data_IF_467121986251
#
_entry.id   IF_467121986251
#
_cell.length_a   1.000
_cell.length_b   1.000
_cell.length_c   1.000
_cell.angle_alpha   90.00
_cell.angle_beta   90.00
_cell.angle_gamma   90.00
#
_symmetry.space_group_name_H-M   'P 1'
#
loop_
_entity.id
_entity.type
_entity.pdbx_description
1 polymer ?
#
# COMPACT_ATOMS: atom_id res chain seq x y z
N UNK A 1 -0.27 8.53 -2.02
CA UNK A 1 -0.15 9.13 -1.09
C UNK A 1 -0.91 8.16 0.22
N UNK A 2 -2.34 8.30 -0.19
CA UNK A 2 -3.32 7.99 0.88
C UNK A 2 -2.81 6.42 1.46
N UNK A 3 -2.29 5.58 0.76
CA UNK A 3 -2.20 3.92 1.01
C UNK A 3 -0.61 4.49 2.17
N UNK A 4 0.53 5.21 1.69
CA UNK A 4 1.78 5.44 2.96
C UNK A 4 0.64 5.58 4.26
N UNK A 5 0.01 7.16 4.07
CA UNK A 5 -0.84 7.58 5.28
C UNK A 5 -1.12 6.79 5.99
N UNK A 6 -2.00 5.49 5.74
CA UNK A 6 -2.99 4.12 6.44
C UNK A 6 -1.74 3.75 7.21
N UNK A 7 -0.31 3.09 5.92
CA UNK A 7 0.55 2.25 7.13
C UNK A 7 1.36 2.63 8.01
N UNK A 8 1.02 4.15 7.53
CA UNK A 8 2.19 4.88 8.82
C UNK A 8 1.45 4.79 9.69
N UNK A 9 0.13 5.26 9.89
CA UNK A 9 -0.80 5.68 10.99
C UNK A 9 -0.94 3.91 12.18
N UNK A 10 -1.14 2.87 11.14
CA UNK A 10 -0.97 1.96 11.34
C UNK A 10 0.30 1.05 12.45
N UNK A 11 1.65 1.67 11.67
CA UNK A 11 2.66 1.62 12.20
C UNK A 11 2.98 2.33 13.76
N UNK A 12 2.31 3.41 13.81
CA UNK A 12 2.40 4.24 15.06
C UNK A 12 1.57 3.75 16.11
N UNK A 13 0.49 3.34 15.79
CA UNK A 13 -0.31 2.49 16.59
C UNK A 13 0.00 1.31 17.33
N UNK A 14 1.17 0.39 16.04
CA UNK A 14 1.92 -0.89 16.64
C UNK A 14 2.95 -0.34 17.73
N UNK A 15 3.58 0.66 17.17
CA UNK A 15 4.65 0.47 18.25
C UNK A 15 4.05 1.22 19.34
N UNK A 16 2.77 1.78 19.75
CA UNK A 16 2.60 2.58 20.89
C UNK A 16 1.92 1.03 21.64
N UNK A 17 1.49 0.05 20.97
CA UNK A 17 0.58 -0.94 21.60
C UNK A 17 2.78 -2.00 22.11
N UNK A 18 3.29 -2.26 21.38
CA UNK A 18 4.52 -3.23 21.85
C UNK A 18 5.40 -2.19 22.69
N UNK A 19 5.27 -0.96 22.79
CA UNK A 19 5.73 0.01 24.05
C UNK A 19 4.51 -0.23 25.51
N UNK A 20 3.90 -0.81 25.58
CA UNK A 20 2.42 -1.16 26.52
C UNK A 20 3.32 -2.93 26.91
N UNK A 21 3.31 -3.61 25.98
CA UNK A 21 3.65 -4.79 26.04
C UNK A 21 5.08 -4.57 27.00
N UNK A 22 5.88 -4.35 26.58
CA UNK A 22 7.16 -4.20 27.06
C UNK A 22 6.91 -3.40 28.75
N UNK A 23 6.33 -2.57 29.23
CA UNK A 23 6.24 -2.31 30.26
C UNK A 23 5.08 -3.39 31.20
N UNK A 24 4.29 -4.51 31.11
CA UNK A 24 3.33 -5.31 31.58
C UNK A 24 4.54 -6.19 32.37
N UNK A 25 5.58 -6.55 31.76
CA UNK A 25 6.44 -7.35 32.68
C UNK A 25 6.73 -7.01 34.06
N UNK A 26 7.27 -5.91 33.81
CA UNK A 26 7.75 -4.94 34.89
C UNK A 26 6.66 -4.46 35.74
N UNK A 27 5.67 -4.65 35.55
CA UNK A 27 4.20 -4.04 36.78
C UNK A 27 4.15 -5.24 37.43
N UNK A 28 4.23 -6.61 36.43
CA UNK A 28 3.89 -7.77 37.26
C UNK A 28 4.79 -8.24 37.78
N UNK A 29 6.19 -8.14 38.08
CA UNK A 29 7.38 -8.40 38.92
C UNK A 29 7.43 -7.26 40.40
N UNK A 30 7.14 -6.19 40.19
CA UNK A 30 6.39 -5.42 41.15
C UNK A 30 5.61 -5.60 41.32
N UNK A 31 4.20 -6.23 41.13
CA UNK A 31 3.48 -7.10 42.12
C UNK A 31 3.69 -7.83 42.66
N UNK A 32 4.51 -8.41 42.24
CA UNK A 32 5.01 -10.13 42.90
C UNK A 32 5.86 -9.66 44.31
N UNK A 33 6.71 -8.56 43.70
CA UNK A 33 7.69 -7.91 45.13
C UNK A 33 6.26 -7.41 46.53
N UNK A 34 5.26 -7.52 46.23
CA UNK A 34 4.47 -7.19 47.22
C UNK A 34 4.36 -7.99 48.64
N UNK A 35 4.14 -7.96 49.67
CA UNK A 35 4.03 -9.12 51.02
C UNK A 35 2.98 -10.08 50.55
N UNK A 36 3.10 -11.35 51.14
CA UNK A 36 2.06 -11.85 50.56
C UNK A 36 0.91 -11.89 50.58
N UNK A 37 0.31 -11.21 51.77
CA UNK A 37 -0.64 -10.83 51.94
C UNK A 37 -1.73 -9.78 51.02
N UNK A 38 -0.81 -9.54 50.42
CA UNK A 38 -1.50 -8.09 49.22
C UNK A 38 -1.17 -9.08 48.19
N UNK A 39 -0.29 -9.69 47.75
CA UNK A 39 -0.64 -10.79 46.84
C UNK A 39 -1.88 -10.91 46.13
N UNK A 40 -2.71 -10.30 44.97
CA UNK A 40 -3.78 -10.87 44.76
C UNK A 40 -3.04 -11.73 43.14
N UNK A 41 -4.09 -11.99 42.25
CA UNK A 41 -4.32 -12.52 40.91
C UNK A 41 -3.17 -11.29 40.34
N UNK A 42 -3.26 -10.29 40.16
CA UNK A 42 -2.89 -9.46 39.01
C UNK A 42 -1.96 -9.41 38.49
N UNK A 43 -0.61 -10.05 38.83
CA UNK A 43 0.74 -10.41 38.21
C UNK A 43 -0.03 -11.33 37.83
N UNK A 44 -0.40 -12.46 37.68
CA UNK A 44 -0.97 -13.35 36.62
C UNK A 44 -1.31 -13.04 35.61
N UNK A 45 -2.10 -11.77 35.76
CA UNK A 45 -3.64 -11.21 34.92
C UNK A 45 -2.37 -10.41 33.86
N UNK A 46 -1.33 -9.91 34.51
CA UNK A 46 -0.81 -9.03 33.98
C UNK A 46 0.18 -9.83 32.79
N UNK A 47 0.78 -10.66 33.23
CA UNK A 47 1.13 -11.82 32.43
C UNK A 47 0.98 -12.47 31.34
N UNK A 48 -0.35 -12.75 31.11
CA UNK A 48 -1.73 -13.26 30.79
C UNK A 48 -1.78 -12.09 29.47
N UNK A 49 -2.10 -10.73 29.86
CA UNK A 49 -2.24 -9.72 29.56
C UNK A 49 -0.83 -9.35 28.16
N UNK A 50 0.00 -9.58 28.71
CA UNK A 50 1.42 -9.42 28.26
C UNK A 50 1.64 -10.85 26.84
N UNK A 51 0.95 -11.75 27.12
CA UNK A 51 1.16 -12.57 26.16
C UNK A 51 0.47 -12.76 25.02
N UNK A 52 -1.01 -12.05 25.88
CA UNK A 52 -2.36 -11.61 24.30
C UNK A 52 -1.85 -10.47 23.79
N UNK A 53 -1.69 -9.57 24.46
CA UNK A 53 -0.86 -8.31 23.83
C UNK A 53 0.38 -8.52 22.39
N UNK A 54 1.19 -9.36 23.01
CA UNK A 54 2.25 -9.33 22.35
C UNK A 54 1.99 -10.52 20.69
N UNK A 55 0.59 -11.34 20.97
CA UNK A 55 0.76 -12.06 19.96
C UNK A 55 -0.51 -10.69 19.00
N UNK A 56 -1.20 -9.98 19.74
CA UNK A 56 -2.10 -8.65 18.61
C UNK A 56 -0.77 -7.67 18.28
N UNK A 57 0.15 -7.77 18.70
CA UNK A 57 1.44 -6.79 18.00
C UNK A 57 1.97 -7.24 16.40
N UNK A 58 2.42 -8.98 16.52
CA UNK A 58 2.75 -9.84 16.02
C UNK A 58 1.91 -9.57 14.85
N UNK A 59 0.28 -10.06 14.91
CA UNK A 59 -0.58 -10.15 13.78
C UNK A 59 -0.76 -9.00 13.51
N UNK A 60 -1.01 -8.09 14.00
CA UNK A 60 -1.25 -6.32 13.64
C UNK A 60 0.17 -6.05 12.49
N UNK A 61 1.63 -6.62 12.76
CA UNK A 61 2.80 -6.29 11.90
C UNK A 61 2.28 -7.25 10.59
N UNK A 62 1.85 -8.74 11.27
CA UNK A 62 1.65 -9.22 9.40
C UNK A 62 0.39 -8.79 8.46
N UNK A 63 -0.55 -7.91 9.23
CA UNK A 63 -1.76 -7.33 8.61
C UNK A 63 -0.71 -5.94 7.77
N UNK A 64 0.09 -5.28 8.45
CA UNK A 64 0.55 -4.49 7.46
C UNK A 64 1.47 -4.93 6.38
N UNK A 65 2.10 -6.64 6.85
CA UNK A 65 3.25 -6.96 5.07
C UNK A 65 1.65 -7.02 4.56
N UNK A 66 0.86 -7.55 4.97
CA UNK A 66 -0.20 -7.94 4.09
C UNK A 66 -0.71 -7.15 3.23
N UNK A 67 -0.68 -6.01 3.54
CA UNK A 67 -1.51 -4.74 3.03
C UNK A 67 -0.30 -4.13 2.17
N UNK A 68 1.12 -4.04 1.94
CA UNK A 68 2.03 -3.94 1.23
C UNK A 68 2.11 -4.61 0.32
N UNK A 69 2.17 -6.41 0.30
CA UNK A 69 2.32 -7.18 -0.49
C UNK A 69 0.98 -7.41 -1.54
N UNK A 70 -0.36 -7.64 -1.03
CA UNK A 70 -1.36 -7.48 -1.49
C UNK A 70 -1.96 -6.53 -2.13
N UNK A 71 -1.84 -5.36 -1.68
CA UNK A 71 -3.00 -3.86 -1.97
C UNK A 71 -1.56 -3.09 -3.19
N UNK A 72 -0.25 -2.60 -2.19
CA UNK A 72 0.80 -1.79 -2.27
C UNK A 72 1.45 -2.24 -3.23
N UNK A 73 2.32 -3.41 -3.58
CA UNK A 73 3.60 -3.58 -4.50
C UNK A 73 1.96 -3.55 -5.85
N UNK A 74 1.00 -4.11 -5.56
CA UNK A 74 -0.14 -4.15 -7.35
C UNK A 74 -0.35 -2.59 -7.33
N UNK A 75 -0.27 -2.04 -6.45
CA UNK A 75 -0.46 -0.29 -6.82
C UNK A 75 0.20 0.03 -7.55
N UNK A 76 1.79 0.20 -7.11
CA UNK A 76 2.80 0.72 -7.08
C UNK A 76 3.48 -0.06 -9.11
N UNK A 77 3.13 -1.03 -9.01
CA UNK A 77 3.12 -1.80 -10.61
C UNK A 77 2.31 -1.25 -11.44
N UNK A 78 1.00 -0.93 -11.10
CA UNK A 78 0.15 -0.25 -12.06
C UNK A 78 0.55 1.02 -12.41
N UNK A 79 0.59 1.98 -10.62
CA UNK A 79 1.29 3.38 -11.14
C UNK A 79 2.37 3.51 -11.51
N UNK A 80 3.38 2.48 -12.05
CA UNK A 80 5.22 2.62 -12.39
C UNK A 80 3.87 2.38 -14.51
N UNK A 81 3.35 1.39 -14.50
CA UNK A 81 2.87 1.02 -16.24
C UNK A 81 1.97 2.19 -16.36
N UNK A 82 1.18 2.86 -15.81
CA UNK A 82 0.55 4.05 -16.46
C UNK A 82 1.93 5.32 -16.72
N UNK A 83 2.63 5.52 -15.60
CA UNK A 83 3.30 6.52 -16.31
C UNK A 83 4.32 5.94 -17.59
N UNK A 84 4.58 4.53 -17.60
CA UNK A 84 5.26 4.84 -19.20
C UNK A 84 4.56 4.52 -20.28
N UNK A 85 2.66 4.25 -20.39
CA UNK A 85 1.93 4.26 -21.07
C UNK A 85 1.71 6.05 -21.36
N UNK A 86 1.72 6.68 -20.55
CA UNK A 86 1.61 8.30 -20.48
C UNK A 86 2.94 8.69 -21.44
N UNK A 87 4.21 8.45 -21.21
CA UNK A 87 5.19 8.80 -21.99
C UNK A 87 5.44 8.23 -23.25
N UNK A 88 4.43 6.97 -23.46
CA UNK A 88 4.75 6.39 -24.82
C UNK A 88 3.82 7.40 -26.10
N UNK A 89 2.57 7.94 -25.21
CA UNK A 89 1.66 8.50 -25.84
C UNK A 89 2.02 10.00 -25.95
N UNK A 90 3.12 10.36 -25.32
CA UNK A 90 3.53 12.08 -25.02
C UNK A 90 4.90 11.94 -26.22
N UNK A 91 5.31 10.96 -26.68
CA UNK A 91 6.06 10.29 -27.70
C UNK A 91 6.02 10.50 -29.13
N UNK A 92 4.38 9.57 -29.08
CA UNK A 92 3.38 9.23 -30.03
C UNK A 92 3.21 10.84 -30.40
N UNK A 93 2.81 11.52 -29.67
CA UNK A 93 2.31 13.03 -29.82
C UNK A 93 3.35 14.00 -30.46
N UNK A 94 4.59 14.18 -30.14
CA UNK A 94 5.56 14.66 -30.64
C UNK A 94 5.53 14.35 -32.27
N UNK A 95 5.76 12.92 -32.28
CA UNK A 95 6.05 12.20 -33.71
C UNK A 95 4.70 13.18 -34.31
N UNK A 96 3.15 13.01 -33.97
CA UNK A 96 2.40 13.87 -34.63
C UNK A 96 2.50 15.80 -35.48
N UNK A 97 2.92 16.07 -33.93
CA UNK A 97 3.85 17.27 -34.46
C UNK A 97 4.60 17.55 -35.46
N UNK A 98 5.89 16.18 -35.30
CA UNK A 98 7.18 16.65 -36.38
C UNK A 98 6.58 16.25 -37.74
N UNK A 99 5.61 15.25 -37.66
CA UNK A 99 5.05 15.16 -39.22
C UNK A 99 3.77 16.14 -39.72
N UNK A 100 3.21 17.16 -38.58
CA UNK A 100 2.86 17.96 -39.33
C UNK A 100 3.66 19.44 -39.72
N UNK A 101 4.73 19.14 -39.25
CA UNK A 101 5.65 20.11 -39.93
C UNK A 101 6.20 19.94 -41.31
N UNK A 102 6.66 18.31 -41.47
CA UNK A 102 7.16 17.89 -42.64
C UNK A 102 5.61 18.42 -43.74
N UNK A 103 4.76 18.10 -43.13
CA UNK A 103 3.63 18.37 -44.23
C UNK A 103 3.73 19.88 -45.09
N UNK A 104 4.12 20.74 -44.25
CA UNK A 104 4.14 22.09 -44.18
C UNK A 104 5.67 22.25 -45.20
N UNK A 105 6.52 21.53 -44.84
CA UNK A 105 7.91 21.51 -45.61
C UNK A 105 7.81 21.23 -46.80
N UNK A 106 6.62 20.27 -47.23
CA UNK A 106 6.40 19.36 -48.59
C UNK A 106 5.74 20.54 -49.24
N UNK A 107 4.86 21.22 -48.79
CA UNK A 107 4.51 21.80 -49.27
C UNK A 107 4.89 23.74 -49.79
N UNK A 108 5.78 24.11 -49.05
CA UNK A 108 6.62 24.72 -49.19
C UNK A 108 7.44 24.31 -50.47
N UNK A 109 8.25 23.50 -50.04
CA UNK A 109 9.16 23.24 -51.33
C UNK A 109 8.16 23.04 -52.55
N UNK A 110 7.11 22.49 -52.74
CA UNK A 110 6.04 22.07 -53.78
C UNK A 110 5.91 23.33 -54.61
N UNK A 111 5.49 24.34 -53.67
CA UNK A 111 5.17 25.80 -53.95
C UNK A 111 6.66 26.55 -54.88
N UNK A 112 7.95 26.37 -54.23
CA UNK A 112 8.81 27.17 -54.97
C UNK A 112 9.39 25.80 -55.91
N UNK A 113 9.51 25.44 -55.79
CA UNK A 113 9.60 24.22 -57.50
C UNK A 113 8.69 24.81 -58.81
N UNK A 114 7.30 25.07 -58.07
CA UNK A 114 6.38 25.45 -59.32
C UNK A 114 6.87 27.15 -59.44
N UNK A 115 7.30 28.10 -58.61
CA UNK A 115 7.49 29.24 -59.23
C UNK A 115 8.92 29.72 -59.89
N UNK A 116 9.43 28.27 -59.69
CA UNK A 116 10.70 28.07 -60.37
C UNK A 116 10.17 27.59 -61.87
N UNK A 117 9.16 26.67 -61.85
CA UNK A 117 9.27 26.01 -63.14
C UNK A 117 8.73 27.25 -64.21
N UNK A 118 7.35 28.56 -63.15
CA UNK A 118 6.40 28.94 -63.94
C UNK A 118 6.99 30.41 -63.98
N UNK A 119 8.55 30.50 -63.56
CA UNK A 119 9.38 31.79 -63.62
C UNK A 119 9.37 32.23 -64.86
N UNK A 120 9.70 33.89 -65.01
CA UNK A 120 10.48 34.40 -66.29
C UNK A 120 11.75 34.08 -67.07
N UNK A 121 12.31 33.52 -66.02
CA UNK A 121 13.30 32.66 -66.63
C UNK A 121 14.12 31.34 -65.76
N UNK A 122 13.49 30.03 -66.38
CA UNK A 122 13.57 28.83 -65.96
C UNK A 122 15.24 28.15 -66.47
N UNK A 123 15.56 28.13 -64.94
CA UNK A 123 16.92 27.91 -65.10
C UNK A 123 16.82 26.34 -64.78
N UNK A 124 17.31 25.23 -65.33
CA UNK A 124 16.63 23.71 -65.67
C UNK A 124 17.60 22.79 -64.44
N UNK A 125 19.13 23.31 -64.46
CA UNK A 125 19.65 23.17 -63.46
C UNK A 125 18.83 23.28 -61.74
N UNK A 126 18.53 24.03 -61.73
CA UNK A 126 17.89 24.98 -60.26
C UNK A 126 15.80 24.24 -60.32
N UNK A 127 15.27 23.96 -61.08
CA UNK A 127 14.12 23.10 -61.45
C UNK A 127 14.30 22.32 -60.88
N UNK A 128 15.53 21.62 -61.43
CA UNK A 128 15.92 19.79 -61.47
C UNK A 128 16.63 19.74 -60.01
N UNK A 129 17.46 20.60 -58.83
CA UNK A 129 17.57 20.81 -58.19
C UNK A 129 16.43 21.10 -56.99
N UNK A 130 15.42 21.86 -57.33
CA UNK A 130 13.97 21.87 -56.11
C UNK A 130 13.51 20.92 -56.10
N UNK A 131 13.35 19.74 -57.46
CA UNK A 131 12.26 18.69 -57.48
C UNK A 131 12.96 17.47 -56.61
N UNK A 132 14.23 17.59 -56.76
CA UNK A 132 15.02 16.47 -55.78
C UNK A 132 14.99 16.79 -54.38
N UNK A 133 14.78 18.18 -53.94
CA UNK A 133 14.26 18.52 -52.67
C UNK A 133 12.84 18.27 -52.07
N UNK A 134 12.37 18.45 -53.09
CA UNK A 134 10.40 17.92 -52.63
C UNK A 134 10.39 16.44 -52.73
N UNK A 135 10.98 15.42 -53.54
CA UNK A 135 10.75 14.27 -53.42
C UNK A 135 11.92 13.79 -52.21
N UNK A 136 12.80 14.38 -51.86
CA UNK A 136 13.62 14.44 -50.48
C UNK A 136 12.53 14.45 -49.15
N UNK A 137 11.65 15.64 -49.35
CA UNK A 137 11.10 16.13 -48.14
C UNK A 137 9.78 15.00 -48.33
N UNK A 138 9.28 14.74 -49.51
CA UNK A 138 8.25 13.61 -49.19
C UNK A 138 8.75 12.22 -48.83
N UNK A 139 10.08 11.51 -48.90
CA UNK A 139 10.38 10.28 -48.76
C UNK A 139 10.41 10.87 -47.23
N UNK A 140 11.22 11.59 -46.84
CA UNK A 140 10.86 11.88 -45.09
C UNK A 140 9.70 11.77 -44.43
N UNK A 141 8.50 12.81 -45.18
CA UNK A 141 7.12 12.19 -44.47
C UNK A 141 6.83 11.12 -44.58
N UNK A 142 6.92 10.09 -46.16
CA UNK A 142 6.53 9.13 -45.98
C UNK A 142 6.95 8.00 -44.79
N UNK A 143 8.21 8.12 -44.95
CA UNK A 143 8.86 7.56 -43.80
C UNK A 143 7.70 7.83 -42.15
N UNK A 144 7.61 8.75 -42.03
CA UNK A 144 7.16 9.17 -40.28
C UNK A 144 5.71 8.80 -40.85
N UNK A 145 4.93 9.11 -41.41
CA UNK A 145 3.73 8.16 -41.84
C UNK A 145 3.62 6.53 -41.68
N UNK A 146 4.62 6.14 -41.76
CA UNK A 146 4.78 4.57 -41.90
C UNK A 146 5.48 4.36 -40.66
N UNK A 147 5.96 5.22 -39.98
CA UNK A 147 6.23 4.74 -38.43
C UNK A 147 5.55 5.41 -37.46
N UNK A 148 4.85 6.41 -37.61
CA UNK A 148 3.06 6.90 -36.52
C UNK A 148 2.24 5.62 -37.29
N UNK A 149 1.93 4.79 -38.37
CA UNK A 149 1.23 3.53 -38.55
C UNK A 149 1.47 2.36 -37.33
N UNK A 150 2.99 2.32 -37.47
CA UNK A 150 3.48 0.80 -36.90
C UNK A 150 3.39 1.42 -35.30
N UNK A 151 3.29 2.38 -34.48
CA UNK A 151 3.51 3.25 -33.40
C UNK A 151 2.31 2.85 -33.07
N UNK A 152 1.29 3.78 -33.92
CA UNK A 152 -0.92 3.36 -33.79
C UNK A 152 -1.02 1.99 -33.35
N UNK A 153 -0.62 1.37 -34.21
CA UNK A 153 -0.93 -0.40 -34.35
C UNK A 153 -0.76 -1.34 -33.21
N UNK A 154 0.54 -0.71 -32.40
CA UNK A 154 1.62 -1.88 -31.25
C UNK A 154 0.56 -0.89 -30.65
N UNK A 155 0.67 0.29 -30.13
CA UNK A 155 0.08 1.15 -28.70
C UNK A 155 -1.36 0.92 -28.68
N UNK A 156 -2.40 0.45 -29.56
CA UNK A 156 -3.81 0.07 -29.14
C UNK A 156 -3.43 -1.18 -28.55
N UNK A 157 -2.96 -2.11 -29.64
CA UNK A 157 -2.94 -3.38 -29.26
C UNK A 157 -2.66 -3.69 -27.70
N UNK A 158 -1.59 -3.14 -27.18
CA UNK A 158 -0.72 -3.07 -25.83
C UNK A 158 -1.51 -2.22 -25.03
N UNK A 159 -2.44 -1.16 -25.41
CA UNK A 159 -3.39 -0.12 -24.17
C UNK A 159 -4.39 -1.17 -24.45
N UNK A 160 -4.76 -1.93 -25.08
CA UNK A 160 -6.26 -3.04 -25.05
C UNK A 160 -5.97 -3.94 -24.10
N UNK A 161 -4.78 -4.77 -24.30
CA UNK A 161 -4.07 -6.14 -23.38
C UNK A 161 -3.70 -5.67 -21.80
N UNK A 162 -3.33 -4.15 -21.74
CA UNK A 162 -3.25 -3.45 -20.34
C UNK A 162 -4.38 -3.32 -19.99
N UNK A 163 -5.25 -2.84 -20.25
CA UNK A 163 -6.43 -2.54 -19.90
C UNK A 163 -7.32 -3.61 -19.01
N UNK A 164 -7.41 -4.63 -20.12
CA UNK A 164 -7.88 -6.05 -19.71
C UNK A 164 -7.12 -6.70 -18.60
N UNK A 165 -5.90 -6.75 -18.57
CA UNK A 165 -5.19 -7.12 -17.82
C UNK A 165 -5.17 -6.42 -16.31
N UNK A 166 -5.18 -5.21 -16.35
CA UNK A 166 -4.87 -4.44 -15.60
C UNK A 166 -6.07 -4.43 -14.32
N UNK A 167 -7.48 -4.32 -14.98
CA UNK A 167 -8.48 -4.59 -14.06
C UNK A 167 -8.83 -6.06 -13.79
N UNK A 168 -8.26 -6.87 -14.61
CA UNK A 168 -8.49 -8.88 -14.10
C UNK A 168 -7.71 -8.34 -12.62
N UNK A 169 -6.65 -8.24 -12.73
CA UNK A 169 -5.46 -8.53 -11.48
C UNK A 169 -5.64 -7.29 -10.20
N UNK A 170 -6.03 -6.21 -10.37
CA UNK A 170 -6.58 -5.07 -9.76
C UNK A 170 -7.60 -5.46 -9.04
N UNK A 171 -8.90 -6.46 -9.84
CA UNK A 171 -9.96 -6.98 -8.70
C UNK A 171 -9.59 -7.90 -8.07
N UNK A 172 -8.86 -8.68 -8.71
CA UNK A 172 -8.30 -10.30 -8.06
C UNK A 172 -7.24 -9.62 -6.49
N UNK A 173 -6.28 -9.29 -7.17
CA UNK A 173 -5.51 -8.11 -5.61
C UNK A 173 -6.22 -7.00 -4.36
N UNK A 174 -7.41 -6.79 -5.16
CA UNK A 174 -8.29 -6.25 -3.85
C UNK A 174 -9.03 -7.64 -3.34
N UNK A 175 -9.79 -8.76 -4.32
CA UNK A 175 -10.23 -9.76 -3.48
C UNK A 175 -8.98 -10.45 -2.51
N UNK A 176 -8.14 -10.06 -2.90
CA UNK A 176 -7.21 -11.15 -2.25
C UNK A 176 -6.62 -10.44 -0.62
N UNK A 177 -6.71 -8.91 -0.88
CA UNK A 177 -6.86 -8.04 0.19
C UNK A 177 -7.30 -8.36 0.84
N UNK A 178 -9.03 -8.07 0.75
CA UNK A 178 -10.38 -7.87 1.65
C UNK A 178 -10.14 -9.70 2.15
N UNK A 179 -9.87 -10.35 1.59
CA UNK A 179 -9.82 -11.93 2.22
C UNK A 179 -8.80 -12.07 3.28
N UNK A 180 -7.77 -11.43 2.83
CA UNK A 180 -6.63 -11.83 3.83
C UNK A 180 -6.30 -10.99 5.44
N UNK A 181 -7.24 -9.35 4.66
CA UNK A 181 -7.30 -8.54 5.74
C UNK A 181 -8.14 -9.15 6.87
N UNK A 182 -9.44 -9.66 6.37
CA UNK A 182 -10.53 -10.24 7.48
C UNK A 182 -10.03 -10.91 7.92
N UNK A 183 -9.22 -12.00 7.60
CA UNK A 183 -8.47 -13.71 8.15
C UNK A 183 -7.84 -13.06 9.38
N UNK A 184 -7.08 -12.21 9.36
CA UNK A 184 -5.89 -11.46 10.25
C UNK A 184 -6.74 -10.22 11.93
N UNK A 185 -7.97 -10.06 10.94
CA UNK A 185 -8.68 -9.37 12.04
C UNK A 185 -9.81 -9.89 12.65
N UNK A 186 -9.57 -10.74 11.94
CA UNK A 186 -10.77 -11.69 13.14
C UNK A 186 -9.75 -12.28 14.35
N UNK A 187 -8.23 -12.96 13.79
CA UNK A 187 -7.76 -13.63 14.97
C UNK A 187 -7.47 -12.51 15.62
N UNK A 188 -7.53 -10.99 15.56
CA UNK A 188 -7.00 -10.04 16.24
C UNK A 188 -8.26 -9.76 17.16
N UNK A 189 -9.21 -9.98 16.42
CA UNK A 189 -10.98 -9.49 17.06
C UNK A 189 -11.08 -10.73 18.31
N UNK A 190 -10.55 -12.35 18.07
CA UNK A 190 -10.40 -13.25 18.80
C UNK A 190 -9.25 -13.01 19.92
N UNK A 191 -8.20 -12.88 20.34
CA UNK A 191 -6.88 -12.64 20.80
C UNK A 191 -7.54 -11.66 22.08
N UNK A 192 -8.23 -10.33 21.46
CA UNK A 192 -8.93 -9.13 22.72
C UNK A 192 -10.49 -9.94 23.05
N UNK A 193 -10.96 -11.16 23.11
CA UNK A 193 -12.27 -12.11 23.26
C UNK A 193 -11.51 -12.69 24.35
N UNK A 194 -10.69 -13.01 23.93
CA UNK A 194 -9.44 -14.35 24.88
C UNK A 194 -9.20 -13.62 26.22
N UNK A 195 -8.63 -12.32 25.85
CA UNK A 195 -7.66 -11.23 26.55
C UNK A 195 -8.73 -10.58 27.74
N UNK A 196 -10.09 -10.08 27.35
CA UNK A 196 -11.14 -9.79 28.28
C UNK A 196 -11.76 -10.94 28.96
N UNK A 197 -11.87 -12.53 28.31
CA UNK A 197 -12.26 -13.19 29.38
C UNK A 197 -11.28 -13.76 30.24
N UNK A 198 -10.01 -13.65 29.86
CA UNK A 198 -8.72 -13.81 31.22
C UNK A 198 -9.26 -12.51 32.04
N UNK A 199 -9.60 -11.68 32.24
CA UNK A 199 -9.65 -10.47 32.66
C UNK A 199 -10.52 -10.43 33.80
N UNK A 200 -11.65 -11.00 33.23
CA UNK A 200 -12.84 -10.85 33.81
C UNK A 200 -13.32 -12.24 34.85
N UNK A 201 -12.50 -13.42 34.57
CA UNK A 201 -12.13 -14.56 35.36
C UNK A 201 -11.24 -14.20 36.37
N UNK A 202 -10.18 -13.39 36.49
CA UNK A 202 -9.15 -12.82 37.60
C UNK A 202 -10.41 -11.81 38.49
N UNK A 203 -11.01 -10.99 37.72
CA UNK A 203 -11.79 -9.98 39.04
C UNK A 203 -12.78 -11.00 39.38
N UNK A 204 -13.76 -11.89 38.65
CA UNK A 204 -14.58 -12.64 39.45
C UNK A 204 -13.53 -13.57 40.99
N UNK A 205 -12.61 -14.22 40.50
CA UNK A 205 -11.80 -14.12 41.35
C UNK A 205 -10.95 -13.68 42.66
N UNK A 206 -10.87 -12.54 41.86
CA UNK A 206 -10.72 -11.35 43.01
C UNK A 206 -11.66 -10.85 44.11
N UNK A 207 -13.33 -11.15 43.21
CA UNK A 207 -14.05 -10.79 44.45
C UNK A 207 -14.59 -11.88 45.49
N UNK A 208 -14.26 -12.99 44.75
CA UNK A 208 -14.57 -14.36 45.51
C UNK A 208 -13.24 -14.51 46.69
N UNK A 209 -11.95 -14.39 46.54
CA UNK A 209 -11.17 -13.86 47.10
C UNK A 209 -11.50 -12.91 48.84
N UNK A 210 -11.90 -11.71 48.35
CA UNK A 210 -12.16 -10.58 49.25
C UNK A 210 -13.47 -10.70 49.94
N UNK A 211 -14.56 -11.76 49.64
CA UNK A 211 -15.52 -12.27 49.81
C UNK A 211 -15.39 -13.11 51.01
N UNK A 212 -14.62 -13.64 50.65
CA UNK A 212 -13.90 -15.35 51.94
C UNK A 212 -13.29 -14.66 52.95
N UNK A 213 -12.15 -13.38 52.63
CA UNK A 213 -11.70 -12.76 53.73
C UNK A 213 -12.11 -12.04 54.49
N UNK A 214 -13.62 -11.65 54.14
CA UNK A 214 -14.33 -10.72 54.99
C UNK A 214 -15.12 -11.87 55.97
N UNK A 215 -15.65 -12.90 55.65
CA UNK A 215 -16.49 -13.91 56.06
C UNK A 215 -15.55 -14.76 56.64
N UNK A 216 -14.26 -14.89 56.54
CA UNK A 216 -13.02 -15.72 57.73
C UNK A 216 -13.52 -15.98 58.68
N UNK A 217 -13.68 -16.79 60.02
CA UNK A 217 -14.38 -16.61 61.02
C UNK A 217 -12.83 -16.16 62.15
N UNK A 218 -12.79 -15.04 62.75
CA UNK A 218 -11.96 -14.70 63.59
C UNK A 218 -11.00 -15.77 64.25
N UNK A 219 -9.82 -15.95 63.51
CA UNK A 219 -9.40 -16.80 64.24
C UNK A 219 -8.50 -16.38 65.64
N UNK A 220 -9.17 -16.67 66.90
CA UNK A 220 -8.96 -15.90 67.98
C UNK A 220 -7.45 -16.00 68.43
N UNK A 221 -6.48 -15.61 68.65
CA UNK A 221 -5.46 -15.89 68.90
C UNK A 221 -5.42 -16.75 70.39
N UNK A 222 -4.35 -17.66 70.71
CA UNK A 222 -4.21 -18.08 71.92
C UNK A 222 -3.74 -17.06 73.48
N UNK A 223 -3.19 -15.80 72.62
CA UNK A 223 -3.49 -14.92 73.84
C UNK A 223 -4.62 -13.94 74.00
N UNK A 224 -5.60 -13.90 73.23
CA UNK A 224 -7.12 -13.49 73.38
C UNK A 224 -7.90 -14.65 73.97
N UNK A 225 -7.91 -15.88 74.01
CA UNK A 225 -8.01 -16.69 74.61
C UNK A 225 -7.80 -16.79 75.96
N UNK A 226 -6.60 -16.72 76.50
CA UNK A 226 -6.06 -16.56 77.50
C UNK A 226 -6.66 -15.63 78.42
N UNK A 227 -6.50 -13.99 77.75
CA UNK A 227 -7.45 -12.92 78.36
C UNK A 227 -8.73 -13.00 78.80
N UNK A 228 -9.59 -14.03 77.96
CA UNK A 228 -11.03 -14.14 78.25
C UNK A 228 -11.46 -15.27 79.77
N UNK A 229 -10.08 -15.70 80.22
CA UNK A 229 -10.55 -16.48 81.02
C UNK A 229 -10.25 -15.83 82.42
#
# INVERSE_FOLDING_TARGET
LASAGVSKARQDVNKAFDDLVRKLPGLATLEEARPARLQGRLPRTLRSAHTHLQHMVHTSAALMYADQVTLGDAMAYYAHTMRMARQTLQERMSVVVERALARRVVANKQQDAQQLQYGRHPHPDRIDAAKEEVQEAQQQLSALDDYLAKVHDSLQDSLQRHSIHTHQDLLASIQRHACTSRAIEQRLADELASLAEACRASAADAQQAAYEAAHAPRRITPAQAAAAR
#
